data_IF_291309590766
#
_entry.id   IF_291309590766
#
_cell.length_a   1.000
_cell.length_b   1.000
_cell.length_c   1.000
_cell.angle_alpha   90.00
_cell.angle_beta   90.00
_cell.angle_gamma   90.00
#
_symmetry.space_group_name_H-M   'P 1'
#
loop_
_entity.id
_entity.type
_entity.pdbx_description
1 polymer ?
#
# COMPACT_ATOMS: atom_id res chain seq x y z
N UNK A 1 -3.96 -10.36 4.68
CA UNK A 1 -2.73 -9.09 5.20
C UNK A 1 -2.25 -8.99 6.72
N UNK A 2 -1.09 -9.13 6.22
CA UNK A 2 -0.09 -8.39 7.73
C UNK A 2 -0.49 -6.34 8.28
N UNK A 3 -0.84 -7.49 9.49
CA UNK A 3 -0.70 -5.71 10.10
C UNK A 3 0.36 -5.33 10.78
N UNK A 4 1.18 -4.48 10.55
CA UNK A 4 2.44 -3.75 10.84
C UNK A 4 2.30 -2.15 11.71
N UNK A 5 2.48 -2.33 12.58
CA UNK A 5 2.05 -1.35 13.33
C UNK A 5 3.78 -0.48 13.74
N UNK A 6 4.54 -0.87 13.14
CA UNK A 6 5.89 0.47 12.84
C UNK A 6 5.54 0.41 11.81
N UNK A 7 4.99 0.49 10.57
CA UNK A 7 4.85 0.82 9.62
C UNK A 7 4.02 1.95 9.39
N UNK A 8 4.44 3.27 8.76
CA UNK A 8 3.58 4.29 8.67
C UNK A 8 3.02 4.12 7.67
N UNK A 9 3.21 3.35 6.41
CA UNK A 9 2.50 3.31 4.70
C UNK A 9 2.08 2.01 4.62
N UNK A 10 1.07 1.62 4.01
CA UNK A 10 0.58 0.44 3.50
C UNK A 10 1.34 -0.10 2.03
N UNK A 11 2.52 -1.11 2.40
CA UNK A 11 2.58 -1.42 1.20
C UNK A 11 1.79 -2.64 0.60
N UNK A 12 2.05 -3.16 -0.57
CA UNK A 12 1.89 -4.09 -1.07
C UNK A 12 2.75 -4.65 -2.27
N UNK A 13 3.36 -5.87 -2.67
CA UNK A 13 3.77 -6.23 -3.86
C UNK A 13 2.90 -5.42 -5.08
N UNK A 14 3.80 -5.72 -6.04
CA UNK A 14 3.31 -4.94 -7.25
C UNK A 14 2.06 -6.28 -8.18
N UNK A 15 2.54 -7.55 -7.82
CA UNK A 15 1.62 -8.21 -8.26
C UNK A 15 0.68 -8.45 -7.36
N UNK A 16 0.27 -8.29 -5.92
CA UNK A 16 -1.10 -7.71 -5.62
C UNK A 16 -1.71 -6.80 -6.21
N UNK A 17 -1.63 -5.78 -6.65
CA UNK A 17 -1.53 -4.79 -6.79
C UNK A 17 -2.62 -4.75 -8.35
N UNK A 18 -1.20 -5.50 -8.93
CA UNK A 18 -2.08 -6.43 -10.62
C UNK A 18 -3.30 -6.86 -10.49
N UNK A 19 -3.96 -8.12 -9.53
CA UNK A 19 -4.98 -8.41 -9.33
C UNK A 19 -6.06 -8.12 -8.42
N UNK A 20 -6.21 -6.79 -7.76
CA UNK A 20 -6.57 -6.54 -6.75
C UNK A 20 -8.16 -5.23 -7.55
N UNK A 21 -8.71 -5.56 -6.59
CA UNK A 21 -9.79 -4.10 -7.22
C UNK A 21 -9.21 -3.23 -6.58
N UNK A 22 -8.24 -2.09 -7.52
CA UNK A 22 -7.73 -0.91 -7.53
C UNK A 22 -9.23 0.27 -7.83
N UNK A 23 -8.90 1.18 -7.51
CA UNK A 23 -10.02 2.00 -7.85
C UNK A 23 -9.13 3.12 -8.57
N UNK A 24 -7.80 3.21 -8.26
CA UNK A 24 -7.68 4.61 -8.96
C UNK A 24 -5.98 4.67 -9.15
N UNK A 25 -5.35 5.30 -9.80
CA UNK A 25 -3.67 5.15 -10.09
C UNK A 25 -3.48 6.63 -9.48
N UNK A 26 -2.39 6.38 -8.42
CA UNK A 26 -2.54 8.48 -7.63
C UNK A 26 -1.07 8.95 -7.69
N UNK A 27 -0.80 10.10 -8.02
CA UNK A 27 0.65 10.42 -8.26
C UNK A 27 1.43 9.77 -7.19
N UNK A 28 2.78 9.11 -7.89
CA UNK A 28 3.83 8.37 -6.63
C UNK A 28 4.25 9.24 -5.69
N UNK A 29 4.42 9.65 -4.29
CA UNK A 29 4.62 10.33 -3.32
C UNK A 29 6.60 10.33 -3.53
N UNK A 30 7.20 11.33 -3.61
CA UNK A 30 8.25 11.49 -3.48
C UNK A 30 9.05 11.60 -1.74
N UNK A 31 8.62 10.26 -0.96
CA UNK A 31 9.47 9.54 -0.12
C UNK A 31 10.17 8.38 -0.10
N UNK A 32 11.14 8.58 1.15
CA UNK A 32 12.19 7.41 0.59
C UNK A 32 11.60 6.45 2.57
N UNK A 33 11.62 5.61 1.92
CA UNK A 33 11.57 4.32 2.91
C UNK A 33 12.54 3.52 3.14
N UNK A 34 12.64 3.12 4.19
CA UNK A 34 14.20 2.18 5.20
C UNK A 34 13.29 0.76 5.45
N UNK A 35 13.68 -0.01 5.33
CA UNK A 35 13.28 -1.48 6.04
C UNK A 35 14.41 -1.42 7.41
N UNK A 36 13.63 -2.16 8.31
CA UNK A 36 14.44 -2.26 9.69
C UNK A 36 15.76 -3.05 9.09
N UNK A 37 16.17 -3.63 8.26
CA UNK A 37 17.45 -4.01 7.60
C UNK A 37 18.27 -2.87 7.49
N UNK A 38 17.79 -1.91 7.45
CA UNK A 38 18.57 -0.44 6.95
C UNK A 38 18.25 -0.21 5.41
N UNK A 39 17.80 -0.90 4.66
CA UNK A 39 17.69 -1.38 3.09
C UNK A 39 16.65 -0.39 2.00
N UNK A 40 17.16 0.62 1.47
CA UNK A 40 16.13 1.46 1.17
C UNK A 40 14.75 0.92 0.08
N UNK A 41 14.11 0.99 0.27
CA UNK A 41 12.81 0.48 -0.40
C UNK A 41 12.29 1.42 -1.39
N UNK A 42 12.56 0.29 -2.74
CA UNK A 42 12.31 1.19 -3.77
C UNK A 42 10.06 1.23 -3.84
N UNK A 43 9.56 2.38 -3.43
CA UNK A 43 8.33 2.71 -4.28
C UNK A 43 7.86 2.63 -5.54
N UNK A 44 7.52 1.95 -6.31
CA UNK A 44 7.77 2.36 -7.67
C UNK A 44 6.40 2.90 -7.88
N UNK A 45 5.16 2.52 -7.54
CA UNK A 45 4.10 3.05 -7.89
C UNK A 45 2.91 3.28 -6.65
N UNK A 46 1.77 4.43 -7.07
CA UNK A 46 1.07 4.27 -5.84
C UNK A 46 -0.62 4.19 -6.62
N UNK A 47 -1.34 3.86 -5.18
CA UNK A 47 -3.36 3.14 -5.59
C UNK A 47 -3.32 3.60 -4.78
N UNK A 48 -5.28 4.09 -4.61
CA UNK A 48 -6.55 4.36 -4.23
C UNK A 48 -7.04 2.33 -4.15
N UNK A 49 -6.90 2.13 -3.27
CA UNK A 49 -7.70 0.67 -3.22
C UNK A 49 -8.67 0.28 -2.19
N UNK A 50 -9.82 -0.50 -2.71
CA UNK A 50 -10.76 -0.75 -1.87
C UNK A 50 -10.37 -1.66 -1.22
N UNK A 51 -10.66 -1.33 0.54
CA UNK A 51 -10.33 -2.26 1.66
C UNK A 51 -11.62 -2.80 2.40
N UNK A 52 -12.14 -4.19 2.40
CA UNK A 52 -13.53 -4.41 3.12
C UNK A 52 -12.99 -5.18 4.69
N UNK A 53 -13.20 -4.16 5.54
CA UNK A 53 -13.20 -5.03 7.03
C UNK A 53 -13.95 -5.37 7.31
N UNK A 54 -14.01 -6.48 8.24
CA UNK A 54 -15.11 -6.92 8.96
C UNK A 54 -16.45 -7.30 7.71
N UNK A 55 -16.17 -7.67 6.70
CA UNK A 55 -17.29 -7.55 5.61
C UNK A 55 -18.41 -6.72 5.39
N UNK A 56 -18.02 -5.98 6.50
CA UNK A 56 -18.54 -4.93 6.44
C UNK A 56 -18.53 -3.25 6.17
N UNK A 57 -17.35 -2.96 6.43
CA UNK A 57 -17.07 -1.69 6.36
C UNK A 57 -16.26 -1.16 4.80
N UNK A 58 -16.35 -0.57 4.29
CA UNK A 58 -15.32 -0.32 2.83
C UNK A 58 -14.73 1.12 3.47
N UNK A 59 -13.34 0.92 2.94
CA UNK A 59 -12.28 2.17 3.21
C UNK A 59 -11.46 2.36 2.12
N UNK A 60 -11.71 3.57 1.62
CA UNK A 60 -10.47 3.79 0.23
C UNK A 60 -9.26 4.04 1.01
N UNK A 61 -8.46 3.39 0.53
CA UNK A 61 -6.94 3.79 1.15
C UNK A 61 -5.53 3.68 0.18
N UNK A 62 -4.74 4.65 0.34
CA UNK A 62 -3.39 4.43 -0.44
C UNK A 62 -2.63 3.63 0.11
N UNK A 63 -2.10 2.86 -1.24
CA UNK A 63 -1.56 1.35 -0.93
C UNK A 63 -0.14 1.99 -2.05
N UNK A 64 1.17 2.12 -1.85
CA UNK A 64 2.29 1.87 -2.25
C UNK A 64 2.77 0.55 -2.28
#
# INVERSE_FOLDING_TARGET
MLVDTGAAVTLAAEEVMKRSKVLRRVPKPSIRLEAASGAELAVTNAYVMEIVLGGTVRVQHTVL
#
